data_IF_846274027430
#
_entry.id   IF_846274027430
#
_cell.length_a   1.000
_cell.length_b   1.000
_cell.length_c   1.000
_cell.angle_alpha   90.00
_cell.angle_beta   90.00
_cell.angle_gamma   90.00
#
_symmetry.space_group_name_H-M   'P 1'
#
loop_
_entity.id
_entity.type
_entity.pdbx_description
1 polymer ?
#
# COMPACT_ATOMS: atom_id res chain seq x y z
N UNK A 1 38.80 -54.09 -65.75
CA UNK A 1 39.50 -53.41 -64.61
C UNK A 1 40.13 -52.21 -65.07
N UNK A 2 38.77 -51.20 -65.05
CA UNK A 2 38.81 -49.86 -65.75
C UNK A 2 38.86 -49.17 -64.23
N UNK A 3 40.36 -48.14 -64.27
CA UNK A 3 39.83 -47.11 -62.65
C UNK A 3 39.39 -45.98 -63.55
N UNK A 4 37.95 -45.04 -62.64
CA UNK A 4 37.74 -43.70 -63.25
C UNK A 4 38.00 -43.28 -62.20
N UNK A 5 39.06 -42.30 -62.20
CA UNK A 5 39.25 -40.69 -61.21
C UNK A 5 38.62 -39.73 -61.87
N UNK A 6 38.00 -39.87 -60.41
CA UNK A 6 36.55 -38.19 -60.33
C UNK A 6 37.52 -37.72 -59.02
N UNK A 7 37.81 -36.28 -60.16
CA UNK A 7 38.20 -35.28 -59.56
C UNK A 7 37.25 -33.95 -58.68
N UNK A 8 37.19 -34.06 -57.53
CA UNK A 8 36.48 -33.05 -57.13
C UNK A 8 36.55 -31.98 -56.51
N UNK A 9 35.72 -30.73 -57.28
CA UNK A 9 36.00 -29.14 -57.40
C UNK A 9 35.68 -28.82 -55.82
N UNK A 10 36.83 -28.50 -54.97
CA UNK A 10 36.02 -28.16 -53.62
C UNK A 10 35.45 -26.53 -53.86
N UNK A 11 34.22 -25.81 -53.99
CA UNK A 11 33.75 -24.99 -54.38
C UNK A 11 33.50 -24.21 -52.65
N UNK A 12 35.27 -23.32 -52.17
CA UNK A 12 34.84 -22.78 -50.26
C UNK A 12 33.64 -22.08 -50.58
N UNK A 13 32.37 -22.13 -49.86
CA UNK A 13 31.47 -21.00 -49.28
C UNK A 13 31.66 -20.57 -48.27
N UNK A 14 32.18 -19.03 -48.06
CA UNK A 14 32.44 -17.93 -46.85
C UNK A 14 31.50 -17.74 -46.83
N UNK A 15 30.67 -18.98 -45.77
CA UNK A 15 29.12 -18.54 -44.78
C UNK A 15 30.12 -17.24 -44.11
N UNK A 16 29.45 -15.96 -43.92
CA UNK A 16 29.81 -14.75 -43.52
C UNK A 16 28.34 -14.75 -41.98
N UNK A 17 28.75 -15.71 -40.70
CA UNK A 17 28.12 -15.60 -39.76
C UNK A 17 27.70 -14.42 -39.40
N UNK A 18 26.82 -13.83 -40.00
CA UNK A 18 25.78 -12.34 -39.15
C UNK A 18 25.42 -12.90 -37.63
N UNK A 19 26.32 -12.40 -36.82
CA UNK A 19 25.72 -12.50 -35.41
C UNK A 19 24.45 -11.55 -35.44
N UNK A 20 23.72 -12.29 -35.08
CA UNK A 20 21.88 -11.72 -35.02
C UNK A 20 22.48 -11.04 -33.54
N UNK A 21 22.56 -9.71 -33.29
CA UNK A 21 22.67 -8.79 -31.71
C UNK A 21 21.29 -9.32 -31.65
N UNK A 22 20.67 -10.03 -30.62
CA UNK A 22 19.41 -9.94 -30.04
C UNK A 22 19.69 -8.70 -29.09
N UNK A 23 18.69 -8.47 -29.19
CA UNK A 23 18.36 -7.06 -28.62
C UNK A 23 18.04 -7.28 -26.93
N UNK A 24 18.70 -7.38 -25.90
CA UNK A 24 17.77 -7.94 -24.64
C UNK A 24 16.80 -6.79 -24.34
N UNK A 25 15.43 -7.00 -24.72
CA UNK A 25 14.33 -6.62 -24.33
C UNK A 25 14.35 -7.02 -22.96
N UNK A 26 14.77 -5.31 -22.07
CA UNK A 26 14.38 -5.78 -20.40
C UNK A 26 12.48 -6.10 -20.46
N UNK A 27 12.10 -6.80 -19.93
CA UNK A 27 10.99 -7.54 -19.53
C UNK A 27 10.14 -6.40 -18.71
N UNK A 28 9.22 -6.03 -19.34
CA UNK A 28 8.29 -4.25 -19.22
C UNK A 28 7.81 -5.19 -17.22
N UNK A 29 8.00 -4.62 -16.50
CA UNK A 29 7.75 -5.13 -15.34
C UNK A 29 5.75 -5.04 -15.27
N UNK A 30 5.11 -5.85 -14.52
CA UNK A 30 3.44 -5.71 -14.48
C UNK A 30 3.43 -4.21 -13.78
N UNK A 31 2.37 -3.29 -13.88
CA UNK A 31 2.41 -2.35 -12.71
C UNK A 31 2.30 -2.25 -11.74
N UNK A 32 1.59 -3.50 -11.24
CA UNK A 32 1.44 -4.23 -9.20
C UNK A 32 2.36 -3.87 -9.13
N UNK A 33 3.93 -4.42 -9.62
CA UNK A 33 5.44 -4.84 -9.24
C UNK A 33 5.74 -3.44 -8.81
N UNK A 34 5.59 -2.22 -9.69
CA UNK A 34 6.17 -1.29 -9.35
C UNK A 34 5.38 -0.62 -8.30
N UNK A 35 4.68 -0.49 -8.29
CA UNK A 35 3.54 -0.36 -7.23
C UNK A 35 3.99 -0.94 -5.75
N UNK A 36 4.18 -2.21 -5.64
CA UNK A 36 4.50 -2.85 -4.22
C UNK A 36 6.17 -2.56 -4.26
N UNK A 37 7.22 -2.30 -5.11
CA UNK A 37 8.55 -1.38 -5.49
C UNK A 37 8.60 -0.16 -4.59
N UNK A 38 7.80 0.53 -4.75
CA UNK A 38 7.58 1.85 -4.30
C UNK A 38 6.90 2.10 -3.21
N UNK A 39 5.95 1.31 -2.89
CA UNK A 39 5.25 1.14 -1.68
C UNK A 39 6.43 0.54 -0.10
N UNK A 40 6.75 -0.37 -1.02
CA UNK A 40 7.86 -1.05 0.17
C UNK A 40 9.36 -1.01 -0.22
N UNK A 41 9.76 0.16 -0.05
CA UNK A 41 10.77 0.42 -0.73
C UNK A 41 12.16 0.33 0.72
N UNK A 42 11.63 0.10 1.85
CA UNK A 42 12.56 -0.46 3.13
C UNK A 42 13.24 -2.12 2.62
N UNK A 43 12.05 -2.89 2.15
CA UNK A 43 12.53 -4.26 1.93
C UNK A 43 12.22 -4.62 0.81
N UNK A 44 11.91 -4.03 -0.45
CA UNK A 44 12.51 -4.62 -1.61
C UNK A 44 12.67 -3.72 -2.74
N UNK A 45 13.55 -4.35 -3.28
CA UNK A 45 14.86 -3.78 -4.41
C UNK A 45 14.81 -3.86 -5.45
N UNK A 46 13.73 -4.43 -6.22
CA UNK A 46 13.54 -4.68 -7.78
C UNK A 46 13.02 -5.54 -8.48
N UNK A 47 12.52 -6.27 -9.11
CA UNK A 47 11.85 -6.77 -10.12
C UNK A 47 12.55 -7.76 -11.14
N UNK A 48 11.89 -8.93 -11.72
CA UNK A 48 12.10 -9.29 -12.81
C UNK A 48 11.07 -9.97 -13.44
N UNK A 49 10.65 -10.88 -14.23
CA UNK A 49 10.07 -11.27 -15.09
C UNK A 49 8.54 -11.17 -14.23
N UNK A 50 8.95 -12.08 -13.61
CA UNK A 50 7.48 -12.79 -12.91
C UNK A 50 8.59 -12.67 -10.98
N UNK A 51 9.07 -11.96 -10.69
CA UNK A 51 9.48 -12.24 -9.01
C UNK A 51 9.34 -10.81 -8.75
N UNK A 52 9.43 -10.49 -7.77
CA UNK A 52 9.71 -9.22 -6.83
C UNK A 52 11.04 -9.82 -5.91
N UNK A 53 11.88 -8.69 -5.81
CA UNK A 53 13.36 -8.88 -5.34
C UNK A 53 13.38 -8.19 -3.73
N UNK A 54 13.63 -9.10 -2.84
CA UNK A 54 13.61 -8.30 -1.50
C UNK A 54 15.28 -7.81 -1.71
N UNK A 55 15.49 -7.18 -0.29
CA UNK A 55 16.54 -6.52 -0.26
C UNK A 55 17.46 -7.45 0.33
N UNK A 56 17.33 -8.76 1.52
CA UNK A 56 17.97 -9.77 1.45
C UNK A 56 18.40 -10.76 0.42
N UNK A 57 18.54 -10.39 -0.86
CA UNK A 57 18.67 -11.37 -1.45
C UNK A 57 17.97 -12.15 -2.71
N UNK A 58 16.83 -12.65 -1.45
CA UNK A 58 15.63 -13.31 -1.57
C UNK A 58 14.57 -13.13 -2.69
N UNK A 59 13.86 -13.66 -3.32
CA UNK A 59 13.21 -13.34 -4.44
C UNK A 59 11.63 -13.91 -4.18
N UNK A 60 10.35 -13.49 -4.47
CA UNK A 60 9.01 -14.35 -4.40
C UNK A 60 8.60 -13.84 -5.80
N UNK A 61 8.10 -15.20 -5.98
CA UNK A 61 7.14 -15.04 -7.53
C UNK A 61 5.87 -13.95 -7.04
N UNK A 62 5.54 -13.47 -8.48
CA UNK A 62 4.57 -12.45 -8.38
C UNK A 62 3.23 -12.93 -8.78
N UNK A 63 3.03 -13.68 -9.79
CA UNK A 63 2.13 -14.54 -10.05
C UNK A 63 2.36 -16.20 -10.24
N UNK A 64 1.60 -17.18 -9.87
CA UNK A 64 1.75 -17.77 -9.46
C UNK A 64 1.33 -18.80 -11.16
N UNK A 65 0.65 -18.06 -12.24
CA UNK A 65 -0.19 -18.51 -12.96
C UNK A 65 -1.44 -19.05 -12.97
N UNK A 66 -1.95 -19.33 -12.03
CA UNK A 66 -3.40 -20.20 -11.55
C UNK A 66 -3.97 -18.84 -12.28
N UNK A 67 -5.52 -19.73 -12.60
CA UNK A 67 -6.64 -19.09 -12.81
C UNK A 67 -7.58 -19.85 -11.73
N UNK A 68 -8.00 -18.86 -10.58
CA UNK A 68 -8.52 -18.71 -9.60
C UNK A 68 -10.10 -18.41 -9.53
N UNK A 69 -10.77 -19.37 -8.88
CA UNK A 69 -12.27 -18.43 -8.32
C UNK A 69 -11.82 -17.38 -7.39
N UNK A 70 -12.98 -16.58 -6.97
CA UNK A 70 -12.74 -15.62 -5.83
C UNK A 70 -12.21 -16.34 -4.76
N UNK A 71 -13.17 -17.44 -4.06
CA UNK A 71 -12.93 -18.20 -2.63
C UNK A 71 -11.04 -18.58 -2.71
N UNK A 72 -10.85 -19.31 -4.06
CA UNK A 72 -9.65 -19.68 -4.28
C UNK A 72 -8.48 -18.67 -4.02
N UNK A 73 -9.15 -17.13 -4.95
CA UNK A 73 -7.55 -15.88 -4.70
C UNK A 73 -8.07 -15.93 -2.98
N UNK A 74 -9.02 -16.09 -2.26
CA UNK A 74 -9.24 -15.43 -1.25
C UNK A 74 -7.95 -16.40 0.19
N UNK A 75 -8.37 -17.78 -0.34
CA UNK A 75 -7.64 -18.79 0.38
C UNK A 75 -5.97 -19.12 -0.05
N UNK A 76 -5.47 -18.43 -1.12
CA UNK A 76 -4.54 -18.53 -2.11
C UNK A 76 -3.40 -17.89 -3.16
N UNK A 77 -3.85 -16.51 -2.55
CA UNK A 77 -3.82 -15.21 -2.73
C UNK A 77 -2.69 -14.44 -2.95
N UNK A 78 -1.62 -14.63 -4.42
CA UNK A 78 -0.47 -14.36 -4.76
C UNK A 78 -0.82 -12.72 -4.75
N UNK A 79 0.99 -11.96 -5.44
CA UNK A 79 0.98 -11.02 -5.20
C UNK A 79 0.27 -10.26 -6.84
N UNK A 80 -0.16 -10.94 -7.58
CA UNK A 80 -0.98 -10.51 -8.93
C UNK A 80 -2.43 -10.26 -8.42
N UNK A 81 -2.93 -11.54 -7.73
CA UNK A 81 -3.74 -11.51 -6.99
C UNK A 81 -4.06 -9.67 -5.93
N UNK A 82 -3.70 -10.01 -5.49
CA UNK A 82 -3.58 -8.84 -4.57
C UNK A 82 -3.53 -7.48 -4.51
N UNK A 83 -2.51 -7.09 -6.32
CA UNK A 83 -2.70 -6.23 -7.01
C UNK A 83 -3.73 -5.92 -8.17
N UNK A 84 -4.25 -6.76 -8.65
CA UNK A 84 -4.96 -6.47 -9.63
C UNK A 84 -6.64 -7.06 -9.32
N UNK A 85 -6.92 -7.95 -8.52
CA UNK A 85 -8.05 -8.09 -7.66
C UNK A 85 -9.25 -6.97 -7.81
N UNK A 86 -9.75 -7.03 -6.33
CA UNK A 86 -10.47 -6.11 -5.74
C UNK A 86 -9.96 -4.78 -5.80
N UNK A 87 -10.25 -3.87 -6.88
CA UNK A 87 -9.39 -2.36 -6.79
C UNK A 87 -10.14 -1.15 -5.62
N UNK A 88 -8.86 -0.92 -4.53
CA UNK A 88 -9.52 0.09 -3.49
C UNK A 88 -9.40 1.47 -4.31
N UNK A 89 -10.46 2.28 -4.18
CA UNK A 89 -10.42 3.55 -5.04
C UNK A 89 -10.61 4.83 -3.78
N UNK A 90 -9.74 5.75 -3.63
CA UNK A 90 -9.62 6.49 -2.46
C UNK A 90 -10.52 7.58 -2.70
N UNK A 91 -11.00 8.42 -1.43
CA UNK A 91 -11.86 9.48 -2.02
C UNK A 91 -13.19 9.45 -2.26
N UNK A 92 -13.58 8.19 -2.71
CA UNK A 92 -14.71 8.19 -3.19
C UNK A 92 -15.62 7.80 -2.22
N UNK A 93 -17.20 8.32 -2.57
CA UNK A 93 -18.09 8.80 -1.37
C UNK A 93 -18.61 6.55 -1.51
N UNK A 94 -18.73 6.52 -0.74
CA UNK A 94 -19.92 4.94 -0.61
C UNK A 94 -21.02 5.03 -0.02
N UNK A 95 -21.87 4.95 -1.29
CA UNK A 95 -23.65 4.89 -1.02
C UNK A 95 -23.83 3.66 -1.00
N UNK A 96 -23.44 2.65 -1.79
CA UNK A 96 -23.69 1.02 -1.67
C UNK A 96 -22.61 0.64 -2.16
N UNK A 97 -21.51 -0.52 -1.12
CA UNK A 97 -20.99 -1.29 -1.95
C UNK A 97 -21.05 -2.31 -2.99
N UNK A 98 -20.72 -2.64 -3.92
CA UNK A 98 -20.79 -3.59 -4.89
C UNK A 98 -21.18 -5.16 -4.32
N UNK A 99 -22.18 -5.76 -4.76
CA UNK A 99 -22.66 -7.36 -4.30
C UNK A 99 -21.65 -8.06 -4.31
N UNK A 100 -20.73 -8.71 -2.79
CA UNK A 100 -19.48 -9.51 -2.51
C UNK A 100 -18.25 -8.82 -3.44
N UNK A 101 -18.16 -7.90 -2.89
CA UNK A 101 -17.00 -6.91 -3.41
C UNK A 101 -15.90 -6.51 -1.93
N UNK A 102 -15.14 -6.85 -1.83
CA UNK A 102 -14.34 -6.00 -0.49
C UNK A 102 -13.08 -5.79 -0.94
N UNK A 103 -12.71 -4.25 -1.51
CA UNK A 103 -11.81 -4.08 -2.00
C UNK A 103 -10.20 -3.80 -1.38
N UNK A 104 -9.38 -4.57 -1.82
CA UNK A 104 -7.96 -4.62 -0.93
C UNK A 104 -7.93 -5.76 -0.26
N UNK A 105 -9.13 -6.67 0.27
CA UNK A 105 -8.66 -8.01 0.99
C UNK A 105 -7.95 -8.62 0.57
N UNK A 106 -7.65 -8.82 -0.83
CA UNK A 106 -6.98 -9.93 -1.00
C UNK A 106 -5.24 -9.63 -0.39
N UNK A 107 -4.93 -11.13 0.10
CA UNK A 107 -3.68 -10.17 0.63
C UNK A 107 -2.56 -11.79 0.56
N UNK A 108 -1.64 -11.47 0.24
CA UNK A 108 -0.84 -12.26 -0.22
C UNK A 108 0.19 -12.67 1.35
N UNK A 109 -0.48 -13.77 1.87
CA UNK A 109 0.30 -13.69 3.65
C UNK A 109 1.37 -13.90 3.85
N UNK A 110 1.87 -14.79 2.74
CA UNK A 110 3.47 -14.90 2.89
C UNK A 110 4.35 -13.48 2.71
N UNK A 111 3.38 -12.57 1.79
CA UNK A 111 4.11 -11.56 1.97
C UNK A 111 4.52 -10.81 2.97
N UNK A 112 3.15 -10.65 3.48
CA UNK A 112 3.12 -10.08 4.78
C UNK A 112 3.51 -10.52 6.16
N UNK A 113 3.78 -11.77 6.22
CA UNK A 113 4.83 -12.39 7.12
C UNK A 113 6.04 -11.93 6.91
N UNK A 114 6.45 -12.36 5.88
CA UNK A 114 7.66 -12.07 5.83
C UNK A 114 8.34 -10.65 5.72
N UNK A 115 7.48 -10.12 6.07
CA UNK A 115 7.71 -8.19 6.10
C UNK A 115 7.40 -8.10 7.55
N UNK A 116 6.66 -8.47 7.66
CA UNK A 116 5.65 -7.85 9.30
C UNK A 116 6.16 -8.91 10.95
N UNK A 117 6.60 -10.26 10.26
CA UNK A 117 6.77 -11.31 11.09
C UNK A 117 5.97 -12.55 10.88
N UNK A 118 6.85 -14.09 10.70
CA UNK A 118 6.18 -14.73 11.20
C UNK A 118 5.28 -15.31 12.25
N UNK A 119 5.78 -14.92 13.08
CA UNK A 119 5.59 -15.47 14.71
C UNK A 119 4.52 -14.15 15.35
N UNK A 120 4.11 -14.48 16.46
CA UNK A 120 3.36 -13.28 17.34
C UNK A 120 4.48 -13.16 18.13
N UNK A 121 5.81 -13.37 18.44
CA UNK A 121 6.75 -12.63 19.06
C UNK A 121 7.28 -12.16 18.37
N UNK A 122 7.61 -12.03 16.95
CA UNK A 122 8.53 -11.65 16.16
C UNK A 122 7.70 -10.19 15.56
N UNK A 123 6.38 -10.22 15.51
CA UNK A 123 5.19 -9.00 15.41
C UNK A 123 5.49 -8.37 16.31
N UNK A 124 5.48 -8.82 17.96
CA UNK A 124 5.46 -7.84 19.25
C UNK A 124 7.33 -7.52 19.23
N UNK A 125 7.56 -7.98 18.60
CA UNK A 125 9.23 -7.58 19.23
C UNK A 125 9.43 -6.23 18.64
N UNK A 126 8.43 -5.86 17.26
CA UNK A 126 8.57 -4.79 16.01
C UNK A 126 7.45 -3.58 16.58
N UNK A 127 6.81 -4.41 17.63
CA UNK A 127 5.47 -3.20 17.91
C UNK A 127 6.33 -1.98 18.97
N UNK A 128 6.02 -0.67 18.87
CA UNK A 128 6.38 1.00 19.13
C UNK A 128 5.09 1.53 19.74
N UNK A 129 5.66 2.48 20.64
CA UNK A 129 4.19 3.50 21.18
C UNK A 129 3.93 4.21 20.27
N UNK A 130 2.79 4.74 20.11
CA UNK A 130 2.62 6.39 19.11
C UNK A 130 1.49 7.01 20.35
N UNK A 131 1.76 8.16 20.20
CA UNK A 131 0.71 9.23 20.94
C UNK A 131 -0.75 9.09 20.45
N UNK A 132 -1.90 8.80 20.49
CA UNK A 132 -3.45 8.70 20.73
C UNK A 132 -4.32 9.52 21.02
N UNK A 133 -5.53 10.49 20.53
CA UNK A 133 -6.40 10.82 21.22
C UNK A 133 -7.26 9.78 22.07
N UNK A 134 -7.72 10.75 23.41
CA UNK A 134 -8.00 9.52 24.51
C UNK A 134 -9.38 10.49 24.61
N UNK A 135 -10.50 9.59 25.06
CA UNK A 135 -11.49 10.14 25.72
C UNK A 135 -11.65 11.69 26.14
N UNK A 136 -10.74 11.89 27.60
CA UNK A 136 -11.15 13.20 27.84
C UNK A 136 -10.45 14.29 27.07
N UNK A 137 -11.16 15.50 26.94
CA UNK A 137 -10.47 16.60 26.22
C UNK A 137 -8.94 17.01 26.54
N UNK A 138 -8.52 16.95 25.33
CA UNK A 138 -6.75 17.18 25.68
C UNK A 138 -5.94 16.17 26.15
N UNK A 139 -6.25 15.29 26.69
CA UNK A 139 -5.50 13.97 27.04
C UNK A 139 -5.55 12.97 25.69
N UNK A 140 -4.15 12.37 26.07
CA UNK A 140 -4.20 11.26 24.99
C UNK A 140 -3.29 9.79 25.96
N UNK A 141 -3.55 8.73 24.81
CA UNK A 141 -3.08 7.78 25.40
C UNK A 141 -2.11 6.99 24.70
N UNK A 142 -1.04 5.82 24.77
CA UNK A 142 -0.66 5.24 24.32
C UNK A 142 -1.41 3.95 23.66
N UNK A 143 -0.59 3.71 22.06
CA UNK A 143 -1.29 2.70 21.37
C UNK A 143 -0.39 2.39 20.66
N UNK A 144 -0.43 0.81 20.69
CA UNK A 144 1.09 -0.27 20.15
C UNK A 144 0.71 -0.23 18.59
N UNK A 145 1.85 -0.23 17.79
CA UNK A 145 1.82 -0.36 16.27
C UNK A 145 2.72 -0.65 15.67
N UNK A 146 3.26 -1.26 14.86
CA UNK A 146 4.38 -1.70 14.34
C UNK A 146 4.98 -0.51 13.76
N UNK A 147 6.36 -0.89 13.89
CA UNK A 147 7.52 0.18 13.13
C UNK A 147 7.88 -0.16 11.89
N UNK A 148 7.64 -1.09 11.80
CA UNK A 148 7.69 -1.72 9.98
C UNK A 148 7.25 -0.51 8.93
N UNK A 149 7.93 -0.41 7.66
CA UNK A 149 7.08 0.98 6.61
C UNK A 149 6.93 2.06 7.31
N UNK A 150 7.61 2.16 8.79
CA UNK A 150 7.02 3.42 9.09
C UNK A 150 5.45 3.56 9.52
N UNK A 151 4.57 2.38 9.85
CA UNK A 151 3.50 2.35 10.18
C UNK A 151 3.01 3.08 11.52
N UNK A 152 4.23 3.43 12.46
CA UNK A 152 3.77 4.43 13.58
C UNK A 152 3.94 5.62 13.36
N UNK A 153 4.67 5.85 12.15
CA UNK A 153 5.07 7.46 11.76
C UNK A 153 3.58 7.65 10.92
N UNK A 154 3.21 6.85 10.31
CA UNK A 154 1.90 7.40 9.24
C UNK A 154 1.03 7.50 10.49
N UNK A 155 0.42 6.63 11.00
CA UNK A 155 -0.68 6.52 12.35
C UNK A 155 -0.78 7.34 13.80
N UNK A 156 0.85 7.86 13.27
CA UNK A 156 1.26 9.66 14.46
C UNK A 156 0.28 10.29 13.56
N UNK A 157 0.96 10.44 12.35
CA UNK A 157 0.39 11.71 11.32
C UNK A 157 -1.14 11.80 11.52
N UNK A 158 -1.46 10.94 11.03
CA UNK A 158 -3.19 10.52 11.36
C UNK A 158 -3.88 10.90 12.87
N UNK A 159 -3.08 10.60 13.97
CA UNK A 159 -3.01 11.12 15.68
C UNK A 159 -3.23 12.36 15.73
N UNK A 160 -2.30 13.39 14.87
CA UNK A 160 -1.85 14.43 15.36
C UNK A 160 -3.05 15.48 14.21
N UNK A 161 -3.47 15.02 13.43
CA UNK A 161 -4.75 15.57 12.38
C UNK A 161 -5.86 15.19 12.83
N UNK A 162 -6.22 14.14 13.33
CA UNK A 162 -7.56 13.74 14.42
C UNK A 162 -7.07 14.77 15.79
N UNK A 163 -6.25 14.94 16.12
CA UNK A 163 -6.60 16.19 17.61
C UNK A 163 -6.98 17.27 17.25
N UNK A 164 -6.26 17.40 16.17
CA UNK A 164 -6.48 18.79 15.84
C UNK A 164 -8.21 19.21 14.85
N UNK A 165 -9.07 17.99 14.80
CA UNK A 165 -9.94 17.84 14.61
C UNK A 165 -11.15 18.08 15.58
N UNK A 166 -11.50 18.83 17.06
CA UNK A 166 -12.41 18.34 18.26
C UNK A 166 -13.74 17.99 17.99
N UNK A 167 -14.32 18.09 16.56
CA UNK A 167 -15.53 17.70 16.16
C UNK A 167 -16.05 15.98 15.74
N UNK A 168 -14.65 15.52 15.48
CA UNK A 168 -14.30 14.16 15.02
C UNK A 168 -13.99 12.87 16.56
N UNK A 169 -13.50 13.84 17.79
CA UNK A 169 -13.01 12.81 18.41
C UNK A 169 -13.97 11.76 18.95
N UNK A 170 -15.19 11.83 19.24
CA UNK A 170 -16.23 10.64 19.65
C UNK A 170 -16.00 9.27 18.71
N UNK A 171 -15.51 9.68 17.36
CA UNK A 171 -15.30 8.82 17.11
C UNK A 171 -13.55 8.25 16.71
N UNK A 172 -13.21 8.54 17.14
CA UNK A 172 -11.83 7.76 17.08
C UNK A 172 -11.06 7.70 18.82
N UNK A 173 -11.94 8.25 19.81
CA UNK A 173 -11.79 7.72 20.88
C UNK A 173 -12.09 6.47 21.46
N UNK A 174 -11.31 5.74 22.53
CA UNK A 174 -12.31 4.45 23.03
C UNK A 174 -12.11 3.46 21.79
N UNK A 175 -10.57 3.27 21.42
CA UNK A 175 -10.53 2.41 19.90
C UNK A 175 -10.59 0.99 20.73
N UNK A 176 -11.11 0.08 19.21
CA UNK A 176 -11.34 -1.29 19.16
C UNK A 176 -10.18 -2.25 19.53
N UNK A 177 -9.14 -1.36 18.77
CA UNK A 177 -7.49 -1.99 19.11
C UNK A 177 -6.86 -2.30 17.81
N UNK A 178 -5.31 -2.52 17.82
CA UNK A 178 -4.38 -1.75 17.02
C UNK A 178 -3.49 -3.88 16.68
N UNK A 179 -3.21 -4.61 18.14
CA UNK A 179 -2.61 -5.33 17.44
C UNK A 179 -3.00 -6.55 18.35
N UNK A 180 -3.71 -7.46 17.80
CA UNK A 180 -3.91 -8.93 18.36
C UNK A 180 -3.61 -10.31 17.14
N UNK A 181 -2.58 -11.22 17.87
CA UNK A 181 -2.40 -12.14 16.82
C UNK A 181 -3.34 -13.09 16.78
N UNK A 182 -4.01 -13.28 15.28
CA UNK A 182 -5.41 -14.36 15.64
C UNK A 182 -5.53 -14.41 14.01
N UNK A 183 -6.28 -15.25 13.39
CA UNK A 183 -6.88 -15.22 12.06
C UNK A 183 -8.17 -14.40 12.00
N UNK A 184 -8.15 -14.43 10.72
CA UNK A 184 -10.02 -13.70 10.44
C UNK A 184 -10.98 -14.67 11.02
N UNK A 185 -11.70 -14.09 11.87
CA UNK A 185 -12.87 -15.19 11.98
C UNK A 185 -13.79 -15.97 10.98
N UNK A 186 -13.60 -17.40 11.28
CA UNK A 186 -13.80 -18.31 10.40
C UNK A 186 -13.19 -18.57 9.04
N UNK A 187 -11.99 -18.42 9.28
CA UNK A 187 -11.00 -18.47 7.89
C UNK A 187 -9.83 -18.49 8.33
N UNK A 188 -8.59 -19.53 7.47
CA UNK A 188 -7.14 -19.78 8.12
C UNK A 188 -6.37 -18.36 7.15
N UNK A 189 -6.70 -17.00 7.37
CA UNK A 189 -6.24 -16.07 6.86
C UNK A 189 -5.48 -14.88 7.84
N UNK A 190 -4.93 -14.97 8.09
CA UNK A 190 -3.78 -14.31 9.29
C UNK A 190 -4.53 -12.46 9.30
N UNK A 191 -4.89 -11.87 10.26
CA UNK A 191 -5.86 -10.44 10.19
C UNK A 191 -4.46 -10.15 10.15
N UNK A 192 -4.79 -8.62 9.90
CA UNK A 192 -4.03 -7.23 9.78
C UNK A 192 -3.38 -6.94 10.67
N UNK A 193 -4.19 -7.08 11.99
CA UNK A 193 -3.74 -6.74 13.11
C UNK A 193 -2.98 -7.83 14.10
N UNK A 194 -2.54 -8.85 13.64
CA UNK A 194 -1.57 -9.63 13.98
C UNK A 194 -0.19 -8.49 14.07
N UNK A 195 -0.44 -8.07 12.47
CA UNK A 195 1.01 -7.73 12.10
C UNK A 195 1.34 -6.40 13.31
N UNK A 196 0.48 -5.75 13.90
CA UNK A 196 0.24 -4.29 14.12
C UNK A 196 0.18 -2.91 13.27
N UNK A 197 -0.43 -3.34 12.03
CA UNK A 197 -0.26 -2.38 10.51
C UNK A 197 -2.00 -1.63 10.89
N UNK A 198 -2.81 -2.37 11.64
CA UNK A 198 -4.69 -2.25 11.48
C UNK A 198 -4.77 -1.46 12.99
N UNK A 199 -5.91 -0.72 12.86
CA UNK A 199 -6.75 -0.28 13.70
C UNK A 199 -7.74 -0.04 13.89
N UNK A 200 -8.73 -0.50 14.41
CA UNK A 200 -10.18 -0.43 14.76
C UNK A 200 -10.17 1.27 15.71
N UNK A 201 -11.11 2.36 15.32
CA UNK A 201 -11.18 3.09 16.05
C UNK A 201 -12.56 2.83 16.77
N UNK A 202 -13.45 4.09 17.23
CA UNK A 202 -14.50 3.56 18.20
C UNK A 202 -15.06 2.81 17.73
N UNK A 203 -15.79 1.33 17.92
CA UNK A 203 -16.75 0.77 17.58
C UNK A 203 -18.05 1.21 18.04
N UNK A 204 -18.68 1.89 19.04
CA UNK A 204 -19.67 2.77 19.33
C UNK A 204 -19.80 3.65 18.12
N UNK A 205 -19.21 4.05 17.24
CA UNK A 205 -19.87 5.36 16.60
C UNK A 205 -19.48 4.55 15.10
N UNK A 206 -19.06 3.26 15.33
CA UNK A 206 -19.17 3.09 13.87
C UNK A 206 -20.04 1.15 13.42
N UNK A 207 -19.92 1.16 12.29
CA UNK A 207 -20.71 0.07 12.13
C UNK A 207 -19.88 -1.48 11.59
N UNK A 208 -20.36 -2.65 11.69
CA UNK A 208 -20.12 -4.02 11.30
C UNK A 208 -21.11 -4.89 11.26
N UNK A 209 -20.96 -5.58 9.31
CA UNK A 209 -21.70 -6.02 8.89
C UNK A 209 -22.62 -7.46 9.67
N UNK A 210 -22.04 -8.10 10.92
CA UNK A 210 -22.09 -9.21 11.10
C UNK A 210 -22.84 -9.23 12.75
N UNK A 211 -22.79 -7.35 12.98
CA UNK A 211 -23.80 -6.76 14.21
C UNK A 211 -24.98 -6.70 13.65
N UNK A 212 -25.58 -5.95 12.39
CA UNK A 212 -26.86 -6.32 11.96
C UNK A 212 -26.96 -7.75 11.89
N UNK A 213 -26.95 -8.24 12.01
CA UNK A 213 -27.49 -9.82 11.59
C UNK A 213 -27.43 -10.72 13.11
N UNK A 214 -26.81 -10.51 14.33
CA UNK A 214 -26.65 -11.12 15.23
C UNK A 214 -26.90 -12.40 15.56
N UNK A 215 -28.11 -12.90 15.38
CA UNK A 215 -29.08 -13.99 15.33
C UNK A 215 -28.81 -15.00 13.70
N UNK A 216 -28.91 -14.50 12.51
CA UNK A 216 -28.66 -15.20 11.32
C UNK A 216 -27.19 -14.87 10.31
N UNK A 217 -26.31 -14.72 11.14
CA UNK A 217 -25.48 -14.52 10.63
C UNK A 217 -24.71 -15.70 9.42
N UNK A 218 -24.91 -16.97 10.40
CA UNK A 218 -24.69 -18.44 10.04
C UNK A 218 -25.75 -19.05 8.43
N UNK A 219 -26.70 -18.05 7.92
CA UNK A 219 -27.29 -18.16 7.04
C UNK A 219 -26.88 -17.29 5.70
N UNK A 220 -26.93 -18.40 4.91
CA UNK A 220 -26.36 -17.48 3.38
C UNK A 220 -27.20 -16.72 2.83
N UNK A 221 -28.16 -16.62 2.95
CA UNK A 221 -29.79 -16.05 2.75
C UNK A 221 -29.13 -14.15 2.94
N UNK A 222 -28.70 -14.13 4.52
CA UNK A 222 -28.57 -12.61 4.52
C UNK A 222 -27.52 -12.24 4.45
N UNK A 223 -26.59 -12.66 3.69
CA UNK A 223 -24.86 -12.42 3.26
C UNK A 223 -25.38 -11.68 1.81
N UNK A 224 -26.58 -12.61 1.05
CA UNK A 224 -27.00 -11.77 -0.11
C UNK A 224 -27.54 -10.13 -0.21
N UNK A 225 -27.99 -9.71 1.32
CA UNK A 225 -29.05 -8.79 1.33
C UNK A 225 -28.55 -7.72 2.38
N UNK A 226 -27.27 -7.68 2.34
CA UNK A 226 -26.59 -6.92 3.28
C UNK A 226 -26.87 -5.37 3.00
N UNK A 227 -27.75 -4.76 4.00
CA UNK A 227 -27.47 -2.80 3.89
C UNK A 227 -26.40 -2.52 4.49
N UNK A 228 -25.80 -1.81 3.50
CA UNK A 228 -24.48 -0.96 4.45
C UNK A 228 -24.83 0.24 5.05
N UNK A 229 -24.16 0.35 6.09
CA UNK A 229 -24.69 1.67 7.31
C UNK A 229 -22.66 2.05 7.52
N UNK A 230 -23.23 3.36 7.95
CA UNK A 230 -21.53 3.92 7.82
C UNK A 230 -22.27 5.20 8.84
N UNK A 231 -21.26 5.19 10.16
CA UNK A 231 -21.21 6.36 11.47
C UNK A 231 -20.14 7.15 11.27
N UNK A 232 -19.25 6.57 10.65
CA UNK A 232 -17.50 7.27 10.56
C UNK A 232 -17.94 8.36 9.21
N UNK A 233 -17.58 9.95 9.69
CA UNK A 233 -17.05 10.57 8.65
C UNK A 233 -16.18 10.63 7.98
N UNK A 234 -16.68 10.66 7.07
CA UNK A 234 -15.60 10.84 5.31
C UNK A 234 -14.23 11.61 5.43
N UNK A 235 -14.62 12.40 6.22
CA UNK A 235 -13.27 13.32 6.82
C UNK A 235 -12.05 12.47 7.55
N UNK A 236 -12.33 11.67 8.14
CA UNK A 236 -11.70 10.77 9.17
C UNK A 236 -11.23 9.36 7.84
N UNK A 237 -12.16 8.75 6.95
CA UNK A 237 -11.53 8.22 5.76
C UNK A 237 -10.25 8.50 5.03
N UNK A 238 -10.64 10.04 4.89
CA UNK A 238 -9.49 11.23 3.83
C UNK A 238 -8.47 11.01 4.30
N UNK A 239 -8.40 11.41 5.87
CA UNK A 239 -6.98 11.30 6.74
C UNK A 239 -6.62 10.06 6.60
N UNK A 240 -7.13 9.33 6.83
CA UNK A 240 -6.39 7.95 6.56
C UNK A 240 -5.80 7.27 5.68
N UNK A 241 -6.31 7.88 4.35
CA UNK A 241 -6.11 7.08 2.76
C UNK A 241 -4.61 8.48 2.89
N UNK A 242 -4.85 9.69 3.33
CA UNK A 242 -3.69 10.19 2.74
C UNK A 242 -2.50 9.53 3.49
N UNK A 243 -2.41 9.04 5.06
CA UNK A 243 -1.40 8.30 5.21
C UNK A 243 -0.85 7.03 5.00
N UNK A 244 -1.77 6.26 3.77
CA UNK A 244 -1.73 4.76 3.32
C UNK A 244 -1.96 3.66 3.76
N UNK A 245 -3.47 4.59 4.22
CA UNK A 245 -4.21 3.60 4.85
C UNK A 245 -5.75 3.06 4.26
N UNK A 246 -6.29 1.90 4.07
CA UNK A 246 -7.40 1.91 3.39
C UNK A 246 -8.26 1.80 4.80
N UNK A 247 -9.64 1.43 3.89
CA UNK A 247 -10.78 1.70 5.11
C UNK A 247 -11.90 0.42 5.01
N UNK A 248 -12.09 -0.36 5.67
CA UNK A 248 -13.33 -1.37 5.43
C UNK A 248 -14.54 -1.08 5.60
N UNK A 249 -14.80 0.38 5.69
CA UNK A 249 -16.55 0.76 5.54
C UNK A 249 -16.47 0.84 3.59
N UNK A 250 -15.48 0.47 2.53
CA UNK A 250 -15.42 0.61 1.42
C UNK A 250 -16.11 -1.07 0.67
N UNK A 251 -15.96 -2.17 1.95
CA UNK A 251 -16.08 -3.66 1.53
C UNK A 251 -18.10 -3.62 1.65
N UNK A 252 -18.62 -4.54 0.76
CA UNK A 252 -19.75 -5.15 1.09
C UNK A 252 -20.06 -5.54 2.35
N UNK A 253 -18.95 -6.58 2.74
CA UNK A 253 -18.73 -7.22 4.43
C UNK A 253 -18.27 -6.06 5.21
N UNK A 254 -18.95 -5.00 5.40
CA UNK A 254 -18.25 -3.41 5.57
C UNK A 254 -17.90 -3.72 7.17
N UNK A 255 -16.68 -3.26 7.50
CA UNK A 255 -16.18 -2.66 8.54
C UNK A 255 -15.52 -1.48 8.91
N UNK A 256 -16.62 -0.28 9.17
CA UNK A 256 -16.93 1.17 9.29
C UNK A 256 -15.21 1.65 10.26
N UNK A 257 -15.33 0.56 10.86
CA UNK A 257 -14.01 0.96 12.50
C UNK A 257 -12.58 0.53 11.61
N UNK A 258 -12.60 -0.31 11.11
CA UNK A 258 -11.23 -0.61 10.18
C UNK A 258 -10.21 0.22 9.40
N UNK A 259 -9.48 -0.02 10.03
CA UNK A 259 -8.06 0.74 8.72
C UNK A 259 -6.80 -0.02 8.85
N UNK A 260 -6.35 -0.33 7.56
CA UNK A 260 -5.26 -1.24 7.66
C UNK A 260 -4.12 -0.17 6.66
N UNK A 261 -2.81 -0.51 6.78
CA UNK A 261 -1.85 0.55 5.74
C UNK A 261 -1.67 -0.64 4.95
N UNK A 262 -1.91 -0.14 4.06
CA UNK A 262 -2.28 -0.78 2.54
C UNK A 262 -1.17 0.05 1.14
N UNK A 263 -0.18 1.22 1.58
CA UNK A 263 0.35 1.97 0.86
C UNK A 263 0.44 1.57 -0.73
N UNK A 264 0.67 0.18 -0.97
CA UNK A 264 0.53 -0.19 -2.52
C UNK A 264 -0.82 -0.09 -3.28
N UNK A 265 -1.95 -0.21 -2.61
CA UNK A 265 -3.51 0.15 -3.08
C UNK A 265 -3.54 1.22 -3.25
N UNK A 266 -3.07 2.19 -2.57
CA UNK A 266 -3.09 3.59 -3.09
C UNK A 266 -2.01 4.53 -3.88
N UNK A 267 -2.81 5.50 -4.26
CA UNK A 267 -2.27 6.71 -5.33
C UNK A 267 -0.98 6.77 -4.58
N UNK A 268 0.45 7.17 -5.17
CA UNK A 268 1.58 7.77 -4.59
C UNK A 268 1.51 8.91 -3.89
N UNK A 269 1.81 9.22 -2.54
CA UNK A 269 2.21 10.84 -2.04
C UNK A 269 1.99 11.94 -2.85
N UNK A 270 1.17 12.75 -3.01
CA UNK A 270 1.60 13.72 -4.39
C UNK A 270 3.13 14.56 -3.50
N UNK A 271 4.26 14.50 -4.52
CA UNK A 271 5.45 15.19 -4.07
C UNK A 271 5.23 16.75 -3.98
N UNK A 272 5.21 17.27 -2.31
CA UNK A 272 5.57 18.56 -2.23
C UNK A 272 5.47 19.36 -3.53
N UNK A 273 4.41 20.17 -4.19
CA UNK A 273 5.06 21.43 -5.01
C UNK A 273 5.87 22.04 -4.88
N UNK A 274 7.13 22.16 -4.20
CA UNK A 274 8.59 23.28 -3.67
C UNK A 274 8.10 24.03 -5.01
N UNK A 275 6.65 25.64 -4.30
CA UNK A 275 6.63 26.33 -4.98
C UNK A 275 8.37 27.38 -5.27
N UNK A 276 8.57 27.27 -6.18
CA UNK A 276 10.00 27.79 -6.23
C UNK A 276 9.71 29.68 -6.53
N UNK A 277 10.27 29.63 -5.13
CA UNK A 277 10.56 31.49 -4.72
C UNK A 277 11.58 31.75 -5.79
N UNK A 278 11.28 32.02 -7.27
CA UNK A 278 12.25 32.88 -8.32
C UNK A 278 12.35 34.52 -7.21
N UNK A 279 13.18 34.42 -6.84
CA UNK A 279 13.73 35.84 -5.80
C UNK A 279 14.26 36.63 -7.22
N UNK A 280 13.04 37.37 -7.60
CA UNK A 280 13.40 38.83 -8.51
C UNK A 280 14.61 39.19 -7.51
N UNK A 281 15.52 39.02 -8.41
CA UNK A 281 16.54 40.01 -8.70
C UNK A 281 16.51 41.39 -8.27
N UNK A 282 16.36 42.39 -7.71
CA UNK A 282 16.13 43.95 -7.64
C UNK A 282 17.43 44.22 -8.32
N UNK A 283 17.19 45.12 -10.03
CA UNK A 283 18.67 45.79 -10.45
C UNK A 283 19.38 46.76 -9.70
N UNK A 284 20.49 46.39 -9.43
CA UNK A 284 21.58 47.39 -8.66
C UNK A 284 21.64 48.98 -9.25
N UNK A 285 21.17 49.94 -8.62
CA UNK A 285 21.04 51.42 -8.98
C UNK A 285 23.02 51.49 -9.64
N UNK A 286 23.08 52.38 -10.61
CA UNK A 286 24.82 52.59 -10.91
C UNK A 286 25.06 53.58 -9.84
N UNK A 287 26.22 53.45 -9.00
CA UNK A 287 26.50 54.56 -8.53
C UNK A 287 26.99 55.61 -9.02
N UNK A 288 26.57 56.75 -8.78
CA UNK A 288 27.08 58.18 -9.79
C UNK A 288 29.00 58.29 -8.92
N UNK A 289 29.12 58.71 -10.41
CA UNK A 289 30.39 59.21 -10.49
C UNK A 289 30.74 60.46 -10.21
N UNK A 290 31.68 60.36 -8.81
CA UNK A 290 31.85 61.74 -8.04
C UNK A 290 32.90 62.98 -9.08
N UNK A 291 32.55 63.47 -9.81
CA UNK A 291 33.57 64.81 -10.66
C UNK A 291 34.69 65.28 -9.97
N UNK A 292 35.90 65.37 -9.66
CA UNK A 292 36.79 66.15 -8.70
C UNK A 292 36.46 67.93 -8.93
N UNK A 293 36.89 68.93 -8.19
CA UNK A 293 36.90 69.55 -8.25
C UNK A 293 38.07 69.70 -8.30
N UNK A 294 38.62 71.26 -9.53
CA UNK A 294 39.82 71.49 -8.95
C UNK A 294 39.63 73.04 -8.76
N UNK A 295 41.07 72.82 -7.61
CA UNK A 295 41.29 73.88 -7.30
C UNK A 295 41.99 75.13 -7.56
N UNK A 296 42.26 76.48 -7.10
CA UNK A 296 42.31 77.30 -7.68
C UNK A 296 42.34 78.65 -6.02
N UNK A 297 43.96 78.69 -5.69
CA UNK A 297 44.22 79.92 -4.54
C UNK A 297 43.57 79.94 -3.14
#
# INVERSE_FOLDING_TARGET
MKFFLSIFLACGALGGHAQSSATIVKPVPAPGMLRLIQAYPQHLKGYTSNHIIWKDGTSMPYDDGLFKTEDETFDSTDLEDQMNGLVYTPGTRVDTPTFNCDPGTFRCQEFFRKMYGSSEAQAKSRLVPIVWPAKARGTTQRIWVTSVNGVNRHLQAVANELAARPHLRKHVTDIGGTFNWRNIMGTTRQSPHSFGMAIDINTTYAEYWKWDHRADWMIDSVEQNLRWRNSVPLEIVEIFERHGFIWGGKWYHYDTMHFEYRPELLPPPKKPVVKSTTRKSTPKKPSATASPRGGKR
#
